data_IF_293691784464
#
_entry.id   IF_293691784464
#
_cell.length_a   1.000
_cell.length_b   1.000
_cell.length_c   1.000
_cell.angle_alpha   90.00
_cell.angle_beta   90.00
_cell.angle_gamma   90.00
#
_symmetry.space_group_name_H-M   'P 1'
#
loop_
_entity.id
_entity.type
_entity.pdbx_description
1 polymer ?
#
# COMPACT_ATOMS: atom_id res chain seq x y z
N UNK A 1 -37.71 24.45 12.39
CA UNK A 1 -37.03 23.06 11.68
C UNK A 1 -36.95 23.64 10.21
N UNK A 2 -36.47 23.76 9.71
CA UNK A 2 -35.99 24.11 8.24
C UNK A 2 -36.29 23.23 7.22
N UNK A 3 -36.60 23.19 6.17
CA UNK A 3 -37.01 22.38 4.95
C UNK A 3 -36.16 21.26 4.60
N UNK A 4 -35.01 21.57 4.48
CA UNK A 4 -33.56 21.18 4.63
C UNK A 4 -33.40 20.35 5.36
N UNK A 5 -33.98 19.75 6.85
CA UNK A 5 -33.66 19.22 8.06
C UNK A 5 -34.64 18.36 7.81
N UNK A 6 -35.35 17.79 7.27
CA UNK A 6 -36.74 17.65 7.09
C UNK A 6 -36.65 16.82 6.10
N UNK A 7 -35.69 17.24 4.64
CA UNK A 7 -35.61 16.39 3.69
C UNK A 7 -34.38 15.92 4.23
N UNK A 8 -33.32 16.01 4.56
CA UNK A 8 -32.53 15.02 5.21
C UNK A 8 -32.44 13.98 6.10
N UNK A 9 -33.63 13.74 6.87
CA UNK A 9 -34.15 12.59 7.83
C UNK A 9 -34.70 12.08 7.02
N UNK A 10 -35.95 12.24 6.35
CA UNK A 10 -36.50 11.49 5.19
C UNK A 10 -36.15 10.54 4.75
N UNK A 11 -34.44 11.39 3.82
CA UNK A 11 -33.67 10.29 2.88
C UNK A 11 -33.28 9.40 3.47
N UNK A 12 -32.43 9.53 4.72
CA UNK A 12 -31.39 8.89 5.88
C UNK A 12 -31.62 7.15 5.97
N UNK A 13 -32.95 6.73 5.82
CA UNK A 13 -33.22 5.59 5.38
C UNK A 13 -33.07 4.46 4.27
N UNK A 14 -33.84 5.57 3.34
CA UNK A 14 -34.09 4.95 1.69
C UNK A 14 -32.34 4.49 1.13
N UNK A 15 -31.67 5.79 1.61
CA UNK A 15 -30.33 6.11 0.79
C UNK A 15 -29.61 4.94 0.81
N UNK A 16 -28.74 4.57 2.33
CA UNK A 16 -28.02 3.46 2.48
C UNK A 16 -28.52 2.35 1.76
N UNK A 17 -29.54 1.52 1.19
CA UNK A 17 -29.87 0.48 -0.24
C UNK A 17 -29.47 0.57 -1.25
N UNK A 18 -29.76 2.11 -1.41
CA UNK A 18 -29.67 1.90 -3.38
C UNK A 18 -27.85 2.85 -2.87
N UNK A 19 -27.36 3.23 -2.20
CA UNK A 19 -26.09 3.53 -2.24
C UNK A 19 -24.84 2.45 -2.08
N UNK A 20 -25.33 1.15 -2.35
CA UNK A 20 -24.84 0.12 -1.44
C UNK A 20 -24.98 -0.56 -3.31
N UNK A 21 -26.07 -0.56 -3.74
CA UNK A 21 -26.39 -0.93 -5.02
C UNK A 21 -25.44 -0.20 -6.15
N UNK A 22 -25.49 1.57 -6.08
CA UNK A 22 -25.12 2.11 -6.70
C UNK A 22 -23.58 1.99 -6.77
N UNK A 23 -22.95 1.85 -5.50
CA UNK A 23 -21.60 1.65 -5.15
C UNK A 23 -20.72 0.57 -6.38
N UNK A 24 -21.81 -0.45 -5.84
CA UNK A 24 -21.71 -1.84 -6.43
C UNK A 24 -21.59 -1.96 -7.86
N UNK A 25 -22.68 -1.29 -8.62
CA UNK A 25 -22.72 -1.22 -9.78
C UNK A 25 -21.92 0.01 -10.39
N UNK A 26 -21.79 1.15 -10.33
CA UNK A 26 -20.04 1.82 -10.30
C UNK A 26 -18.95 1.25 -10.30
N UNK A 27 -18.65 0.31 -9.37
CA UNK A 27 -17.60 0.06 -9.24
C UNK A 27 -17.38 -1.22 -10.11
N UNK A 28 -18.25 -1.94 -10.67
CA UNK A 28 -18.76 -2.78 -11.23
C UNK A 28 -18.27 -2.13 -13.15
N UNK A 29 -19.10 -0.94 -13.40
CA UNK A 29 -18.60 -0.40 -14.43
C UNK A 29 -17.47 0.05 -14.52
N UNK A 30 -16.54 0.65 -13.57
CA UNK A 30 -15.43 1.08 -13.57
C UNK A 30 -14.19 0.35 -13.69
N UNK A 31 -14.66 -1.38 -12.97
CA UNK A 31 -13.96 -2.78 -13.25
C UNK A 31 -13.90 -2.86 -14.75
N UNK A 32 -15.08 -2.86 -15.18
CA UNK A 32 -15.37 -3.60 -17.07
C UNK A 32 -14.36 -2.61 -17.87
N UNK A 33 -14.51 -1.20 -16.90
CA UNK A 33 -14.02 -0.06 -18.39
C UNK A 33 -12.34 0.05 -18.10
N UNK A 34 -12.06 -0.18 -17.27
CA UNK A 34 -10.56 -0.05 -16.56
C UNK A 34 -9.73 -0.97 -16.62
N UNK A 35 -10.27 -1.80 -15.74
CA UNK A 35 -9.41 -3.40 -15.39
C UNK A 35 -9.50 -4.57 -16.09
N UNK A 36 -11.06 -5.00 -16.86
CA UNK A 36 -11.14 -6.08 -18.10
C UNK A 36 -12.78 -5.77 -17.99
N UNK A 37 -13.19 -6.13 -19.52
CA UNK A 37 -12.71 -6.71 -20.71
C UNK A 37 -12.27 -5.79 -21.83
N UNK A 38 -12.87 -4.17 -21.29
CA UNK A 38 -12.82 -3.24 -22.37
C UNK A 38 -10.84 -3.19 -23.23
N UNK A 39 -10.20 -2.98 -21.78
CA UNK A 39 -8.64 -2.80 -22.63
C UNK A 39 -8.45 -3.83 -23.48
N UNK A 40 -8.67 -5.38 -23.31
CA UNK A 40 -8.43 -6.57 -23.23
C UNK A 40 -8.95 -6.48 -24.98
N UNK A 41 -10.37 -5.95 -25.17
CA UNK A 41 -10.98 -5.83 -26.61
C UNK A 41 -9.84 -4.48 -27.25
N UNK A 42 -9.44 -3.13 -26.59
CA UNK A 42 -9.18 -2.76 -27.54
C UNK A 42 -7.45 -2.62 -28.12
N UNK A 43 -7.06 -3.33 -26.88
CA UNK A 43 -5.27 -3.49 -27.13
C UNK A 43 -5.39 -4.90 -28.00
N UNK A 44 -6.31 -6.19 -27.78
CA UNK A 44 -5.73 -7.23 -28.36
C UNK A 44 -5.24 -7.95 -27.37
N UNK A 45 -5.45 -7.90 -26.25
CA UNK A 45 -4.65 -8.51 -24.99
C UNK A 45 -5.68 -9.87 -24.47
N UNK A 46 -4.88 -11.02 -24.36
CA UNK A 46 -6.22 -12.18 -23.90
C UNK A 46 -6.78 -11.52 -22.29
N UNK A 47 -8.05 -12.10 -22.17
CA UNK A 47 -8.59 -11.40 -21.12
C UNK A 47 -8.46 -12.42 -20.18
N UNK A 48 -8.03 -12.25 -19.23
CA UNK A 48 -8.05 -12.90 -17.98
C UNK A 48 -9.62 -12.97 -16.81
N UNK A 49 -10.89 -12.01 -17.43
CA UNK A 49 -11.45 -11.83 -16.75
C UNK A 49 -12.72 -12.48 -16.11
N UNK A 50 -12.40 -13.87 -16.49
CA UNK A 50 -12.70 -15.11 -16.41
C UNK A 50 -12.61 -16.01 -15.69
N UNK A 51 -11.12 -16.07 -15.21
CA UNK A 51 -10.20 -16.47 -13.97
C UNK A 51 -10.66 -16.58 -13.08
N UNK A 52 -11.69 -17.03 -12.54
CA UNK A 52 -11.52 -17.09 -11.22
C UNK A 52 -10.92 -18.42 -11.25
N UNK A 53 -10.05 -17.19 -9.89
CA UNK A 53 -8.69 -18.43 -9.44
C UNK A 53 -9.58 -19.05 -8.49
N UNK A 54 -9.33 -20.44 -8.94
CA UNK A 54 -9.63 -21.70 -7.75
C UNK A 54 -8.40 -22.39 -7.07
N UNK A 55 -7.61 -21.86 -7.32
CA UNK A 55 -6.32 -22.41 -6.39
C UNK A 55 -6.50 -21.46 -4.88
N UNK A 56 -6.00 -22.37 -4.35
CA UNK A 56 -5.70 -21.90 -2.73
C UNK A 56 -4.39 -20.72 -3.01
N UNK A 57 -4.99 -19.96 -2.17
CA UNK A 57 -4.29 -18.50 -1.92
C UNK A 57 -2.91 -18.80 -1.14
N UNK A 58 -2.18 -20.09 -0.64
CA UNK A 58 -1.25 -20.46 0.16
C UNK A 58 -0.61 -19.40 1.19
N UNK A 59 -1.68 -18.53 1.62
CA UNK A 59 -1.41 -17.15 2.16
C UNK A 59 -0.89 -17.54 4.01
N UNK A 60 -1.44 -18.80 4.25
CA UNK A 60 -0.58 -19.03 5.71
C UNK A 60 0.76 -19.51 5.16
N UNK A 61 1.17 -20.67 4.50
CA UNK A 61 2.46 -21.09 4.25
C UNK A 61 3.24 -19.54 3.96
N UNK A 62 2.98 -19.11 3.18
CA UNK A 62 3.60 -17.64 3.22
C UNK A 62 3.54 -16.77 4.46
N UNK A 63 2.61 -16.63 5.30
CA UNK A 63 2.91 -15.64 6.71
C UNK A 63 3.54 -16.90 7.38
N UNK A 64 3.55 -18.03 7.49
CA UNK A 64 4.99 -18.89 8.27
C UNK A 64 5.84 -18.49 7.64
N UNK A 65 6.28 -18.81 6.64
CA UNK A 65 7.43 -18.22 6.06
C UNK A 65 8.13 -16.82 6.47
N UNK A 66 7.42 -16.11 6.55
CA UNK A 66 7.61 -14.57 6.59
C UNK A 66 7.70 -14.20 8.47
N UNK A 67 7.21 -14.84 9.30
CA UNK A 67 7.15 -15.21 10.48
C UNK A 67 8.80 -15.37 10.99
N UNK A 68 9.03 -16.77 9.95
CA UNK A 68 10.38 -17.43 9.79
C UNK A 68 11.61 -16.67 9.77
N UNK A 69 11.60 -15.81 8.75
CA UNK A 69 12.33 -14.87 8.39
C UNK A 69 12.73 -13.36 9.13
N UNK A 70 11.55 -12.99 10.43
CA UNK A 70 11.29 -11.97 10.97
C UNK A 70 12.74 -11.67 11.39
N UNK A 71 12.88 -10.76 11.94
CA UNK A 71 14.34 -10.06 12.95
C UNK A 71 14.00 -9.25 13.88
N UNK A 72 14.01 -9.39 15.03
CA UNK A 72 13.95 -8.22 16.29
C UNK A 72 14.02 -6.66 15.40
N UNK A 73 14.90 -6.63 14.59
CA UNK A 73 15.36 -5.01 14.14
C UNK A 73 14.53 -5.34 12.61
N UNK A 74 14.76 -6.25 12.01
CA UNK A 74 13.84 -6.20 10.68
C UNK A 74 15.42 -6.34 10.16
N UNK A 75 14.89 -6.77 8.69
CA UNK A 75 16.20 -6.75 7.59
C UNK A 75 16.22 -5.85 6.52
N UNK A 76 16.00 -4.87 6.88
CA UNK A 76 15.60 -3.75 5.90
C UNK A 76 14.50 -3.79 4.81
N UNK A 77 14.86 -2.94 3.97
CA UNK A 77 13.79 -2.59 2.96
C UNK A 77 14.35 -3.73 1.82
N UNK A 78 13.60 -4.68 1.49
CA UNK A 78 13.82 -5.19 -0.08
C UNK A 78 14.19 -6.79 0.72
N UNK A 79 13.93 -7.52 1.80
CA UNK A 79 14.15 -8.51 2.52
C UNK A 79 13.23 -9.93 1.73
N UNK A 80 12.06 -9.36 1.30
CA UNK A 80 11.38 -10.59 0.76
C UNK A 80 11.91 -10.91 -0.65
N UNK A 81 12.90 -10.17 -1.48
CA UNK A 81 12.99 -10.21 -3.03
C UNK A 81 14.77 -11.18 -2.80
N UNK A 82 15.16 -11.58 -1.57
CA UNK A 82 16.50 -12.13 -1.30
C UNK A 82 16.62 -13.46 -0.92
N UNK A 83 15.32 -14.34 -1.33
CA UNK A 83 15.26 -15.41 -0.20
C UNK A 83 14.26 -16.07 -1.06
N UNK A 84 14.17 -17.63 -1.77
CA UNK A 84 13.13 -18.35 -2.00
C UNK A 84 12.26 -18.31 -1.87
N UNK A 85 11.39 -17.39 -2.26
CA UNK A 85 9.96 -17.24 -2.55
C UNK A 85 9.21 -17.23 -3.82
N UNK A 86 8.43 -18.32 -4.02
CA UNK A 86 7.52 -18.46 -5.31
C UNK A 86 6.16 -17.28 -4.72
N UNK A 87 6.33 -16.42 -3.83
CA UNK A 87 5.38 -15.87 -3.96
C UNK A 87 6.05 -14.43 -3.49
N UNK A 88 6.73 -13.35 -4.16
CA UNK A 88 7.71 -12.26 -3.56
C UNK A 88 7.17 -10.91 -2.31
N UNK A 89 6.50 -11.80 -1.66
CA UNK A 89 5.49 -10.49 -0.86
C UNK A 89 4.49 -11.10 -0.12
N UNK A 90 4.36 -10.91 1.59
CA UNK A 90 3.28 -12.15 2.67
C UNK A 90 2.39 -11.12 1.97
N UNK A 91 1.63 -10.08 1.58
CA UNK A 91 0.70 -9.45 1.03
C UNK A 91 -0.30 -9.45 2.68
N UNK A 92 0.37 -8.78 3.62
CA UNK A 92 -0.54 -8.82 4.70
C UNK A 92 0.43 -7.28 5.38
N UNK A 93 0.25 -6.26 5.44
CA UNK A 93 0.96 -5.31 6.11
C UNK A 93 1.66 -5.35 7.19
N UNK A 94 1.07 -5.91 8.44
CA UNK A 94 1.57 -6.23 9.55
C UNK A 94 3.13 -6.95 9.55
N UNK A 95 2.98 -8.11 8.81
CA UNK A 95 3.46 -9.05 8.56
C UNK A 95 5.10 -8.46 7.27
N UNK A 96 4.81 -7.56 6.69
CA UNK A 96 5.39 -6.49 5.85
C UNK A 96 6.13 -5.87 6.58
N UNK A 97 5.29 -5.07 7.76
CA UNK A 97 6.32 -3.94 8.31
C UNK A 97 7.61 -5.05 9.31
N UNK A 98 6.55 -6.08 9.67
CA UNK A 98 7.42 -6.32 10.77
C UNK A 98 9.00 -7.09 10.22
N UNK A 99 8.49 -7.94 8.87
CA UNK A 99 9.47 -8.49 8.21
C UNK A 99 11.13 -7.69 7.94
N UNK A 100 10.75 -6.32 7.14
CA UNK A 100 11.36 -5.34 6.75
C UNK A 100 11.77 -4.41 7.98
N UNK A 101 11.14 -4.11 9.32
CA UNK A 101 11.37 -3.13 10.10
C UNK A 101 11.50 -3.11 11.48
N UNK A 102 11.16 -4.75 12.15
CA UNK A 102 11.42 -5.11 13.19
C UNK A 102 9.95 -5.65 14.11
N UNK A 103 10.04 -5.87 15.00
CA UNK A 103 9.30 -6.13 15.84
C UNK A 103 8.44 -5.01 16.93
N UNK A 104 9.17 -3.57 16.85
CA UNK A 104 8.81 -2.27 17.76
C UNK A 104 8.14 -1.82 16.48
N UNK A 105 8.49 -1.79 15.22
CA UNK A 105 8.09 -1.05 13.95
C UNK A 105 6.58 -1.27 13.56
N UNK A 106 6.40 -2.72 13.61
CA UNK A 106 5.19 -3.60 13.45
C UNK A 106 4.52 -3.10 15.09
N UNK A 107 4.67 -3.21 16.34
CA UNK A 107 3.67 -2.89 17.34
C UNK A 107 3.36 -1.95 17.55
N UNK A 108 4.46 -0.71 16.99
CA UNK A 108 3.75 0.68 16.57
C UNK A 108 2.74 0.96 15.20
N UNK A 109 2.97 0.38 14.61
CA UNK A 109 2.25 0.27 13.42
C UNK A 109 1.00 -0.15 13.60
N UNK A 110 0.67 -1.22 14.66
CA UNK A 110 -0.57 -1.62 15.28
C UNK A 110 -1.04 -1.13 16.03
N UNK A 111 -0.53 -0.14 16.96
CA UNK A 111 -0.80 0.96 17.31
C UNK A 111 -1.40 2.00 16.90
N UNK A 112 -1.04 2.43 16.35
CA UNK A 112 -1.82 3.39 15.19
C UNK A 112 -2.60 2.84 14.13
N UNK A 113 -2.98 1.77 14.18
CA UNK A 113 -3.96 1.33 13.77
C UNK A 113 -5.33 1.19 14.39
N UNK A 114 -5.09 1.05 15.78
CA UNK A 114 -6.05 1.21 16.63
C UNK A 114 -6.49 2.71 17.01
N UNK A 115 -5.60 3.43 17.12
CA UNK A 115 -5.60 4.96 17.27
C UNK A 115 -6.65 5.45 16.27
N UNK A 116 -6.11 5.48 15.10
CA UNK A 116 -7.11 5.55 14.24
C UNK A 116 -8.54 5.23 14.12
N UNK A 117 -8.79 3.74 14.55
CA UNK A 117 -9.91 3.02 14.44
C UNK A 117 -10.69 3.76 15.77
N UNK A 118 -10.42 4.16 16.95
CA UNK A 118 -10.53 5.08 17.67
C UNK A 118 -11.27 6.28 17.43
N UNK A 119 -9.93 7.24 16.46
CA UNK A 119 -10.09 8.53 16.33
C UNK A 119 -11.71 8.50 14.80
N UNK A 120 -11.85 7.40 14.29
CA UNK A 120 -12.73 6.92 13.26
C UNK A 120 -13.91 6.90 13.76
N UNK A 121 -14.23 6.18 14.84
CA UNK A 121 -15.04 6.02 15.97
C UNK A 121 -15.72 7.06 16.65
N UNK A 122 -14.80 7.60 17.12
CA UNK A 122 -15.21 8.96 18.06
C UNK A 122 -15.20 10.45 17.60
N UNK A 123 -15.42 10.09 15.94
CA UNK A 123 -15.12 11.08 15.20
C UNK A 123 -16.63 11.91 15.12
N UNK A 124 -17.44 13.17 15.54
CA UNK A 124 -18.26 13.62 15.29
C UNK A 124 -19.08 14.02 13.78
N UNK A 125 -18.35 14.39 13.23
CA UNK A 125 -18.61 14.98 11.31
C UNK A 125 -18.45 13.29 10.87
N UNK A 126 -19.73 12.94 10.19
CA UNK A 126 -19.87 12.32 9.26
C UNK A 126 -18.98 12.32 7.63
N UNK A 127 -18.48 13.52 7.65
CA UNK A 127 -17.41 13.44 6.70
C UNK A 127 -15.61 12.75 6.98
N UNK A 128 -16.22 12.91 8.29
CA UNK A 128 -14.66 12.49 8.84
C UNK A 128 -15.16 10.75 9.22
N UNK A 129 -16.25 10.21 9.60
CA UNK A 129 -16.01 9.33 9.72
C UNK A 129 -16.08 8.99 8.02
N UNK A 130 -16.44 8.84 7.01
CA UNK A 130 -16.47 8.13 5.78
C UNK A 130 -15.43 8.42 5.57
N UNK A 131 -14.14 9.32 5.64
CA UNK A 131 -12.89 9.30 5.44
C UNK A 131 -11.89 8.56 5.65
N UNK A 132 -12.38 7.89 7.42
CA UNK A 132 -11.79 7.14 8.35
C UNK A 132 -11.83 5.54 8.02
N UNK A 133 -13.53 5.79 7.62
CA UNK A 133 -13.36 4.32 7.02
C UNK A 133 -13.34 4.00 5.88
N UNK A 134 -12.94 4.87 4.73
CA UNK A 134 -12.53 4.30 3.95
C UNK A 134 -11.34 3.67 3.82
N UNK A 135 -10.27 4.36 4.88
CA UNK A 135 -8.64 4.83 5.29
C UNK A 135 -8.75 3.38 5.83
N UNK A 136 -9.90 2.82 6.89
CA UNK A 136 -9.54 1.36 7.53
C UNK A 136 -10.09 0.47 7.15
N UNK A 137 -10.79 0.30 5.82
CA UNK A 137 -11.36 -0.18 4.70
C UNK A 137 -9.82 -0.95 4.17
N UNK A 138 -9.45 0.34 3.43
CA UNK A 138 -7.96 -0.67 2.79
C UNK A 138 -6.82 -0.64 3.75
N UNK A 139 -6.83 -0.65 5.24
CA UNK A 139 -5.88 -0.96 6.34
C UNK A 139 -6.24 -2.52 6.01
N UNK A 140 -7.38 -2.82 6.75
CA UNK A 140 -8.20 -3.95 6.44
C UNK A 140 -8.23 -5.03 5.19
N UNK A 141 -8.14 -4.68 4.45
CA UNK A 141 -7.87 -5.48 3.14
C UNK A 141 -6.25 -5.38 2.84
N UNK A 142 -5.94 -4.40 3.17
CA UNK A 142 -4.25 -4.70 3.47
C UNK A 142 -3.16 -5.76 4.49
N UNK A 143 -4.19 -6.42 5.38
CA UNK A 143 -3.99 -7.32 5.92
C UNK A 143 -4.22 -8.95 4.96
N UNK A 144 -4.93 -9.12 4.08
CA UNK A 144 -4.88 -10.23 3.32
C UNK A 144 -3.96 -10.57 1.48
N UNK A 145 -4.55 -8.61 1.42
CA UNK A 145 -4.08 -8.39 0.14
C UNK A 145 -2.97 -7.37 0.05
N UNK A 146 -2.07 -7.54 -0.82
CA UNK A 146 -1.14 -6.59 -1.16
C UNK A 146 -1.36 -5.27 -1.72
N UNK A 147 -2.36 -4.70 -0.73
CA UNK A 147 -2.97 -3.31 -0.80
C UNK A 147 -1.51 -2.23 -0.71
N UNK A 148 -1.03 -2.54 0.39
CA UNK A 148 -0.17 -0.98 0.66
C UNK A 148 1.44 -1.95 0.18
N UNK A 149 1.81 -2.76 -0.49
CA UNK A 149 2.98 -3.03 -0.94
C UNK A 149 3.29 -2.46 -2.21
N UNK A 150 2.56 -1.87 -3.08
CA UNK A 150 2.73 -1.40 -4.17
C UNK A 150 2.77 0.60 -3.96
N UNK A 151 3.39 1.38 -4.64
CA UNK A 151 4.11 2.48 -4.66
C UNK A 151 2.68 3.42 -4.73
N UNK A 152 1.77 3.01 -5.91
CA UNK A 152 0.70 3.50 -6.30
C UNK A 152 0.00 4.03 -5.13
N UNK A 153 0.06 2.65 -4.42
CA UNK A 153 -1.38 2.14 -3.49
C UNK A 153 -0.69 2.83 -1.81
N UNK A 154 0.37 3.14 -1.59
CA UNK A 154 1.11 3.91 -0.68
C UNK A 154 0.96 5.13 -0.85
N UNK A 155 0.73 5.61 -1.94
CA UNK A 155 1.13 7.16 -2.24
C UNK A 155 -0.69 7.24 -2.04
N UNK A 156 -2.03 6.78 -2.34
CA UNK A 156 -3.15 6.54 -2.52
C UNK A 156 -3.22 6.85 -0.72
N UNK A 157 -2.77 5.90 0.06
CA UNK A 157 -3.34 5.58 1.24
C UNK A 157 -2.74 6.66 2.06
N UNK A 158 -1.23 7.37 1.84
CA UNK A 158 -0.61 8.70 2.53
C UNK A 158 -2.15 10.13 1.79
N UNK A 159 -2.40 10.20 0.58
CA UNK A 159 -3.29 10.85 0.78
C UNK A 159 -4.51 10.79 1.22
N UNK A 160 -4.93 9.45 1.30
CA UNK A 160 -6.45 9.25 2.32
C UNK A 160 -6.19 9.42 3.87
N UNK A 161 -5.39 9.19 4.27
CA UNK A 161 -4.96 9.37 5.38
C UNK A 161 -4.68 11.09 5.95
N UNK A 162 -4.08 11.54 4.93
CA UNK A 162 -3.25 13.01 4.85
C UNK A 162 -5.48 14.03 4.94
N UNK A 163 -6.11 13.44 4.10
CA UNK A 163 -7.46 14.33 3.87
C UNK A 163 -8.31 13.59 5.40
N UNK A 164 -8.48 12.35 5.60
CA UNK A 164 -8.53 12.10 7.26
C UNK A 164 -8.07 12.95 8.68
N UNK A 165 -7.12 12.87 8.40
CA UNK A 165 -6.51 13.71 9.56
C UNK A 165 -6.57 15.57 9.13
N UNK A 166 -6.75 16.09 8.48
CA UNK A 166 -6.90 17.18 7.85
C UNK A 166 -8.83 17.30 7.92
N UNK A 167 -9.50 16.45 7.98
CA UNK A 167 -10.96 16.74 8.42
C UNK A 167 -11.25 16.38 9.67
N UNK A 168 -10.33 16.24 10.78
CA UNK A 168 -10.50 16.17 11.98
C UNK A 168 -9.66 17.70 12.27
N UNK A 169 -9.82 18.50 11.80
CA UNK A 169 -9.79 20.12 12.24
C UNK A 169 -8.94 20.64 13.29
N UNK A 170 -7.61 19.70 13.39
CA UNK A 170 -6.29 19.61 14.56
C UNK A 170 -6.68 21.41 15.05
N UNK A 171 -6.65 21.33 16.33
CA UNK A 171 -6.49 22.82 16.68
C UNK A 171 -5.02 23.11 16.31
N UNK A 172 -4.73 24.08 15.30
CA UNK A 172 -3.30 24.42 15.16
C UNK A 172 -2.59 24.58 16.69
N UNK A 173 -1.29 24.28 17.01
CA UNK A 173 -0.63 24.49 17.78
C UNK A 173 -0.23 25.98 17.52
N UNK A 174 -0.16 26.70 18.60
CA UNK A 174 0.17 28.29 18.65
C UNK A 174 1.93 28.73 19.10
N UNK A 175 2.61 26.79 19.38
CA UNK A 175 4.22 26.80 19.15
C UNK A 175 4.52 26.71 17.81
N UNK A 176 4.98 27.83 17.63
CA UNK A 176 6.14 27.52 16.43
C UNK A 176 7.10 25.96 16.33
N UNK A 177 7.53 25.64 15.55
CA UNK A 177 8.48 24.62 15.00
C UNK A 177 9.63 24.77 15.78
N UNK A 178 10.83 25.09 16.67
CA UNK A 178 11.48 25.18 16.93
C UNK A 178 12.65 25.08 16.00
N UNK A 179 13.81 25.89 16.08
CA UNK A 179 14.89 25.85 14.78
C UNK A 179 15.45 24.25 15.07
N UNK A 180 15.75 23.93 16.35
CA UNK A 180 15.89 22.80 16.29
C UNK A 180 15.24 21.33 15.78
N UNK A 181 13.93 22.00 15.77
CA UNK A 181 12.95 20.73 14.86
C UNK A 181 13.28 20.98 13.38
N UNK A 182 13.35 21.53 12.87
CA UNK A 182 13.69 22.30 11.48
C UNK A 182 14.90 21.35 11.02
N UNK A 183 16.56 21.63 11.89
CA UNK A 183 17.48 20.99 11.80
C UNK A 183 16.75 19.39 11.87
N UNK A 184 16.46 18.92 12.88
CA UNK A 184 16.04 17.42 12.81
C UNK A 184 15.74 17.17 11.74
N UNK A 185 14.62 17.77 11.17
CA UNK A 185 13.50 17.31 9.96
C UNK A 185 14.29 17.50 8.51
N UNK A 186 15.50 18.17 8.40
CA UNK A 186 16.88 17.99 7.29
C UNK A 186 17.40 17.48 7.26
N UNK A 187 17.82 17.10 8.98
CA UNK A 187 19.03 15.95 8.86
C UNK A 187 18.31 14.18 8.48
N UNK A 188 17.35 13.98 8.92
CA UNK A 188 16.26 13.25 8.39
C UNK A 188 16.08 13.21 7.08
N UNK A 189 15.65 14.03 6.33
CA UNK A 189 15.59 14.17 4.71
C UNK A 189 17.05 14.16 4.35
N UNK A 190 17.62 14.45 4.54
CA UNK A 190 19.34 14.03 4.16
C UNK A 190 19.88 12.73 4.04
N UNK A 191 19.68 12.01 5.27
CA UNK A 191 19.86 11.04 5.63
C UNK A 191 18.89 10.01 4.77
N UNK A 192 17.75 10.13 4.41
CA UNK A 192 16.44 9.17 3.60
C UNK A 192 17.18 9.45 2.38
N UNK A 193 17.78 10.45 2.11
CA UNK A 193 18.12 10.87 0.52
C UNK A 193 19.36 10.42 0.26
N UNK A 194 19.99 10.43 1.13
CA UNK A 194 21.29 9.49 0.87
C UNK A 194 21.35 8.22 1.10
N UNK A 195 20.82 7.54 1.79
CA UNK A 195 20.60 5.91 1.79
C UNK A 195 19.81 5.33 0.55
N UNK A 196 18.46 6.17 0.28
CA UNK A 196 17.81 5.92 -1.36
C UNK A 196 18.88 5.92 -2.02
N UNK A 197 19.48 7.31 -2.49
CA UNK A 197 20.55 7.68 -3.43
C UNK A 197 21.51 6.42 -4.02
N UNK A 198 22.38 5.63 -2.60
CA UNK A 198 23.11 4.82 -2.42
C UNK A 198 22.40 3.82 -3.07
N UNK A 199 21.41 2.93 -2.14
CA UNK A 199 20.79 1.62 -2.35
C UNK A 199 20.48 2.00 -4.60
N UNK A 200 20.20 2.93 -4.78
CA UNK A 200 19.93 3.24 -6.02
C UNK A 200 21.23 3.07 -7.08
N UNK A 201 22.43 3.81 -6.34
CA UNK A 201 24.00 3.66 -7.23
C UNK A 201 24.76 2.14 -6.92
N UNK A 202 23.99 1.67 -5.63
CA UNK A 202 24.57 0.06 -5.28
C UNK A 202 23.99 -0.88 -6.49
N UNK A 203 22.63 -0.72 -6.99
CA UNK A 203 22.07 -1.56 -7.91
C UNK A 203 22.13 -1.32 -9.32
N UNK A 204 22.65 0.18 -9.39
CA UNK A 204 22.72 0.30 -11.12
C UNK A 204 23.81 -0.31 -11.38
N UNK A 205 25.23 -0.04 -10.50
CA UNK A 205 26.42 -0.50 -10.66
C UNK A 205 26.18 -2.05 -10.94
N UNK A 206 25.68 -3.00 -10.25
CA UNK A 206 25.39 -4.32 -10.25
C UNK A 206 24.33 -4.81 -11.36
N UNK A 207 24.07 -3.99 -12.25
CA UNK A 207 22.49 -4.09 -12.95
C UNK A 207 23.42 -4.81 -14.44
N UNK A 208 23.07 -5.78 -14.81
CA UNK A 208 23.80 -6.85 -15.96
C UNK A 208 23.50 -5.95 -17.49
N UNK A 209 23.20 -4.71 -17.26
CA UNK A 209 23.30 -3.92 -18.74
C UNK A 209 24.83 -3.58 -19.04
N UNK A 210 25.35 -4.23 -19.76
CA UNK A 210 26.89 -3.62 -20.53
C UNK A 210 26.33 -2.96 -21.16
N UNK A 211 26.97 -1.72 -21.22
CA UNK A 211 26.71 -0.93 -22.50
C UNK A 211 27.28 -2.02 -23.76
N UNK A 212 26.06 -1.87 -24.62
CA UNK A 212 25.98 -2.39 -25.90
C UNK A 212 25.45 -3.87 -26.05
N UNK A 213 24.46 -4.64 -25.21
CA UNK A 213 23.48 -5.23 -25.44
C UNK A 213 22.62 -4.93 -25.24
N UNK A 214 21.76 -5.51 -25.99
CA UNK A 214 19.80 -5.03 -26.26
C UNK A 214 19.76 -6.70 -25.28
N UNK A 215 19.50 -6.68 -24.19
CA UNK A 215 19.32 -8.16 -23.39
C UNK A 215 18.12 -8.05 -23.75
N UNK A 216 17.20 -8.94 -24.13
CA UNK A 216 16.09 -9.07 -24.16
C UNK A 216 14.82 -9.61 -22.54
N UNK A 217 14.59 -8.42 -22.09
CA UNK A 217 14.70 -8.25 -20.59
C UNK A 217 13.74 -10.21 -20.53
N UNK A 218 12.67 -10.12 -21.42
CA UNK A 218 11.60 -11.23 -21.75
C UNK A 218 12.67 -12.80 -21.62
N UNK A 219 13.34 -12.67 -22.01
CA UNK A 219 14.20 -14.10 -22.85
C UNK A 219 15.00 -14.57 -21.73
N UNK A 220 15.01 -13.59 -20.24
CA UNK A 220 16.13 -14.19 -19.38
C UNK A 220 15.03 -14.04 -18.10
N UNK A 221 13.59 -14.44 -18.25
CA UNK A 221 12.73 -14.29 -17.17
C UNK A 221 12.55 -13.24 -16.21
N UNK A 222 13.36 -11.78 -16.22
CA UNK A 222 13.04 -10.71 -15.76
C UNK A 222 11.53 -10.33 -15.90
N UNK A 223 10.62 -10.16 -14.60
CA UNK A 223 9.65 -9.30 -14.80
C UNK A 223 9.50 -7.76 -14.33
N UNK A 224 9.15 -7.11 -15.47
CA UNK A 224 9.15 -5.98 -14.61
C UNK A 224 8.56 -5.38 -13.91
N UNK A 225 9.25 -5.36 -12.56
CA UNK A 225 8.48 -5.00 -11.18
C UNK A 225 9.07 -3.39 -11.53
N UNK A 226 8.51 -2.68 -11.32
CA UNK A 226 9.01 -1.51 -11.76
C UNK A 226 10.46 -0.98 -10.94
N UNK A 227 11.18 -1.94 -10.50
CA UNK A 227 12.19 -1.61 -9.26
C UNK A 227 13.21 -2.67 -10.21
N UNK A 228 14.03 -2.25 -10.68
CA UNK A 228 15.46 -2.68 -11.26
C UNK A 228 15.27 -4.24 -10.71
N UNK A 229 15.84 -4.73 -11.76
CA UNK A 229 15.81 -6.43 -11.50
C UNK A 229 17.56 -6.16 -10.61
N UNK A 230 17.81 -7.59 -9.63
CA UNK A 230 19.28 -7.76 -9.19
C UNK A 230 19.22 -6.68 -7.75
N UNK A 231 17.67 -7.03 -7.04
CA UNK A 231 18.26 -6.72 -5.58
C UNK A 231 18.52 -7.34 -4.94
N UNK A 232 19.27 -8.40 -4.63
CA UNK A 232 20.07 -9.19 -4.05
C UNK A 232 21.43 -9.90 -4.76
N UNK A 233 22.46 -8.19 -4.40
CA UNK A 233 23.56 -8.62 -4.88
C UNK A 233 24.50 -9.70 -4.82
N UNK A 234 24.23 -10.31 -3.16
CA UNK A 234 25.04 -11.31 -2.45
C UNK A 234 24.78 -13.01 -3.40
N UNK A 235 23.57 -13.03 -4.36
CA UNK A 235 23.03 -13.63 -4.84
C UNK A 235 22.18 -13.31 -5.96
N UNK A 236 23.28 -13.35 -7.07
CA UNK A 236 22.82 -12.67 -8.72
C UNK A 236 22.15 -13.70 -9.17
N UNK A 237 21.74 -15.05 -9.22
CA UNK A 237 21.31 -15.97 -9.56
C UNK A 237 19.79 -16.65 -9.20
N UNK A 238 19.26 -15.43 -8.36
CA UNK A 238 17.65 -15.12 -7.89
C UNK A 238 17.11 -14.40 -8.47
N UNK A 239 16.07 -14.85 -9.29
CA UNK A 239 15.09 -13.82 -10.05
C UNK A 239 15.06 -12.45 -9.43
#
# INVERSE_FOLDING_TARGET
MTLSNFMLEMCQPYLGRYTLLIAAFLGACISFVFLNPLPSYLLGIESEAILFRTTTSDRLALWSQALGIASFWGNGGGAFVCHDFNFGRPHNSVLNVLVHWGWISAVCYVALCFLLLFKVATAASRVTKVLGASVLTGLLYSLVSGVLDSPMSQLLAIISLAAFWASLKPKLSAVAPSLLSHVIAVMLALGVITTCSYRLYDRWVHYPQQPGEIVDVKSIGMKTQFWVGFNCLENPDMP
#
